data_IF_280141012719
#
_entry.id   IF_280141012719
#
_cell.length_a   1.000
_cell.length_b   1.000
_cell.length_c   1.000
_cell.angle_alpha   90.00
_cell.angle_beta   90.00
_cell.angle_gamma   90.00
#
_symmetry.space_group_name_H-M   'P 1'
#
loop_
_entity.id
_entity.type
_entity.pdbx_description
1 polymer ?
#
# COMPACT_ATOMS: atom_id res chain seq x y z
N UNK A 1 8.78 -4.81 -9.16
CA UNK A 1 9.38 -4.18 -10.02
C UNK A 1 9.23 -2.92 -10.34
N UNK A 2 10.12 -1.71 -10.49
CA UNK A 2 9.20 -0.92 -11.46
C UNK A 2 9.01 -0.89 -12.57
N UNK A 3 8.11 -0.42 -13.39
CA UNK A 3 8.06 -1.17 -15.08
C UNK A 3 9.27 -0.23 -15.65
N UNK A 4 9.91 0.93 -15.34
CA UNK A 4 11.00 1.28 -15.93
C UNK A 4 12.45 0.57 -15.96
N UNK A 5 12.21 -0.48 -15.10
CA UNK A 5 13.31 -1.36 -14.54
C UNK A 5 13.40 -2.52 -16.11
N UNK A 6 11.89 -3.18 -16.20
CA UNK A 6 11.59 -4.06 -16.81
C UNK A 6 12.27 -3.62 -18.40
N UNK A 7 11.72 -2.35 -18.88
CA UNK A 7 12.44 -2.41 -20.02
C UNK A 7 13.77 -2.14 -20.79
N UNK A 8 14.55 -2.32 -19.42
CA UNK A 8 16.06 -1.64 -19.22
C UNK A 8 17.01 -2.63 -19.36
N UNK A 9 17.09 -3.79 -20.10
CA UNK A 9 17.72 -5.05 -19.92
C UNK A 9 19.41 -4.65 -19.13
N UNK A 10 19.70 -3.40 -19.15
CA UNK A 10 21.32 -2.90 -18.39
C UNK A 10 21.14 -2.54 -17.21
N UNK A 11 19.89 -2.62 -17.02
CA UNK A 11 19.32 -2.02 -15.54
C UNK A 11 18.78 -2.83 -14.57
N UNK A 12 19.73 -2.91 -13.24
CA UNK A 12 19.30 -4.25 -12.31
C UNK A 12 18.95 -3.26 -10.44
N UNK A 13 18.34 -3.94 -9.89
CA UNK A 13 18.13 -3.54 -8.23
C UNK A 13 19.46 -3.50 -8.34
N UNK A 14 19.70 -2.78 -7.07
CA UNK A 14 21.42 -3.56 -6.82
C UNK A 14 21.36 -2.86 -4.98
N UNK A 15 22.06 -4.48 -4.10
CA UNK A 15 21.99 -4.23 -3.09
C UNK A 15 20.35 -4.99 -2.39
N UNK A 16 20.51 -5.10 -1.37
CA UNK A 16 19.28 -5.93 -0.47
C UNK A 16 18.71 -4.70 -0.53
N UNK A 17 17.03 -5.09 0.05
CA UNK A 17 16.05 -4.05 0.11
C UNK A 17 16.06 -3.51 1.93
N UNK A 18 16.09 -2.35 1.63
CA UNK A 18 15.93 -1.26 3.39
C UNK A 18 15.07 -1.33 3.89
N UNK A 19 14.84 -2.17 4.72
CA UNK A 19 13.19 -2.52 5.16
C UNK A 19 13.52 -2.02 7.32
N UNK A 20 14.11 -0.89 7.14
CA UNK A 20 14.79 -0.31 8.17
C UNK A 20 13.17 0.45 8.87
N UNK A 21 12.75 -0.17 10.02
CA UNK A 21 11.03 0.19 10.55
C UNK A 21 11.44 1.33 10.81
N UNK A 22 12.25 2.40 11.49
CA UNK A 22 12.57 3.66 12.01
C UNK A 22 12.28 4.30 10.80
N UNK A 23 12.57 4.38 9.39
CA UNK A 23 12.07 4.81 8.89
C UNK A 23 11.36 4.61 7.73
N UNK A 24 10.80 3.70 7.71
CA UNK A 24 9.90 3.06 6.82
C UNK A 24 8.73 2.64 7.24
N UNK A 25 8.13 2.63 8.68
CA UNK A 25 7.36 2.34 9.54
C UNK A 25 6.48 0.76 8.86
N UNK A 26 5.36 1.25 9.38
CA UNK A 26 4.51 -0.29 9.49
C UNK A 26 3.67 -0.53 8.48
N UNK A 27 3.29 -0.01 7.01
CA UNK A 27 2.40 0.59 5.93
C UNK A 27 2.59 1.48 5.79
N UNK A 28 1.10 1.78 4.81
CA UNK A 28 0.70 2.64 4.72
C UNK A 28 -0.95 2.94 5.50
N UNK A 29 -1.32 4.45 5.55
CA UNK A 29 -2.57 4.68 6.11
C UNK A 29 -3.37 5.34 5.99
N UNK A 30 -4.75 5.82 6.43
CA UNK A 30 -5.40 7.70 5.71
C UNK A 30 -5.41 7.99 7.19
N UNK A 31 -4.76 8.76 7.01
CA UNK A 31 -4.49 10.02 8.51
C UNK A 31 -5.79 10.93 8.92
N UNK A 32 -6.14 11.14 9.52
CA UNK A 32 -7.55 11.91 10.37
C UNK A 32 -6.65 12.60 11.38
N UNK A 33 -8.14 13.81 11.71
CA UNK A 33 -7.74 14.50 12.91
C UNK A 33 -7.57 13.81 14.00
N UNK A 34 -6.95 13.84 15.26
CA UNK A 34 -6.28 13.15 16.17
C UNK A 34 -7.73 12.98 17.15
N UNK A 35 -8.67 14.03 16.98
CA UNK A 35 -10.14 14.36 17.79
C UNK A 35 -11.41 13.43 17.16
N UNK A 36 -11.45 13.15 15.80
CA UNK A 36 -12.11 12.67 14.54
C UNK A 36 -12.36 11.14 14.71
N UNK A 37 -12.72 10.76 16.03
CA UNK A 37 -12.96 9.45 15.98
C UNK A 37 -13.93 8.84 15.48
N UNK A 38 -14.79 9.71 14.50
CA UNK A 38 -16.28 9.18 14.11
C UNK A 38 -16.14 8.88 12.42
N UNK A 39 -14.95 10.17 12.18
CA UNK A 39 -14.38 9.51 10.88
C UNK A 39 -13.26 7.91 11.07
N UNK A 40 -12.34 8.15 11.47
CA UNK A 40 -11.57 6.91 11.50
C UNK A 40 -12.26 5.87 12.08
N UNK A 41 -13.46 5.60 12.93
CA UNK A 41 -14.56 4.25 13.10
C UNK A 41 -14.82 4.46 11.31
N UNK A 42 -15.19 5.11 10.83
CA UNK A 42 -16.25 5.22 9.63
C UNK A 42 -15.01 4.36 8.45
N UNK A 43 -13.91 5.00 8.40
CA UNK A 43 -13.05 4.88 7.10
C UNK A 43 -12.38 3.35 7.90
N UNK A 44 -12.26 3.11 8.81
CA UNK A 44 -12.02 1.42 9.07
C UNK A 44 -12.65 0.45 8.72
N UNK A 45 -14.40 1.01 9.20
CA UNK A 45 -15.18 -0.13 9.30
C UNK A 45 -15.42 -0.40 7.46
N UNK A 46 -15.30 0.70 6.49
CA UNK A 46 -15.27 0.72 5.34
C UNK A 46 -14.10 -0.42 4.66
N UNK A 47 -13.01 -0.04 5.31
CA UNK A 47 -11.65 -0.79 4.82
C UNK A 47 -11.81 -2.10 5.42
N UNK A 48 -12.44 -2.36 6.29
CA UNK A 48 -12.66 -4.37 6.31
C UNK A 48 -13.62 -4.91 5.84
N UNK A 49 -14.57 -3.77 5.34
CA UNK A 49 -16.21 -4.53 4.07
C UNK A 49 -15.32 -4.99 2.70
N UNK A 50 -14.89 -3.76 2.09
CA UNK A 50 -14.20 -3.68 1.18
C UNK A 50 -12.72 -5.07 0.86
N UNK A 51 -12.36 -5.40 2.35
CA UNK A 51 -11.50 -6.37 2.36
C UNK A 51 -11.95 -7.94 2.01
N UNK A 52 -13.42 -7.51 3.16
CA UNK A 52 -13.55 -8.67 3.06
C UNK A 52 -14.94 -9.42 1.75
N UNK A 53 -15.37 -8.49 1.09
CA UNK A 53 -16.05 -8.70 -0.24
C UNK A 53 -15.44 -8.57 -1.67
N UNK A 54 -13.79 -8.63 -1.28
CA UNK A 54 -13.48 -8.72 -2.74
C UNK A 54 -12.86 -7.43 -3.17
N UNK A 55 -13.22 -6.26 -2.83
CA UNK A 55 -13.53 -4.96 -3.61
C UNK A 55 -11.76 -4.48 -3.76
N UNK A 56 -10.83 -4.35 -2.71
CA UNK A 56 -9.39 -4.59 -2.14
C UNK A 56 -8.58 -4.97 -3.15
N UNK A 57 -8.98 -6.37 -3.34
CA UNK A 57 -8.41 -7.43 -4.18
C UNK A 57 -8.32 -7.14 -5.46
N UNK A 58 -9.55 -6.71 -6.35
CA UNK A 58 -10.26 -6.13 -7.45
C UNK A 58 -9.39 -4.70 -8.64
N UNK A 59 -9.16 -3.64 -6.77
CA UNK A 59 -8.70 -3.02 -6.93
C UNK A 59 -6.84 -3.05 -7.02
N UNK A 60 -6.36 -3.87 -6.33
CA UNK A 60 -4.80 -4.52 -6.46
C UNK A 60 -4.68 -4.31 -7.74
N UNK A 61 -5.54 -5.69 -7.97
CA UNK A 61 -4.83 -6.31 -9.33
C UNK A 61 -4.86 -5.34 -10.51
N UNK A 62 -5.55 -4.71 -10.32
CA UNK A 62 -5.81 -3.48 -11.28
C UNK A 62 -4.51 -2.73 -11.48
N UNK A 63 -4.33 -2.01 -10.48
CA UNK A 63 -3.01 -1.32 -10.22
C UNK A 63 -1.64 -2.35 -9.90
N UNK A 64 -2.25 -3.00 -9.25
CA UNK A 64 0.04 -3.55 -9.19
C UNK A 64 -0.41 -5.15 -9.14
N UNK A 65 -0.47 -5.45 -11.12
CA UNK A 65 -1.00 -6.75 -11.94
C UNK A 65 0.46 -7.61 -11.58
N UNK A 66 1.58 -6.85 -10.62
CA UNK A 66 3.17 -7.96 -10.41
C UNK A 66 3.60 -7.46 -9.80
#
# INVERSE_FOLDING_TARGET
MNEWLKNSPQLAPVGEHITDAQYFGTGLGIAVRPNNKALLDKLNAALTAIKADGTYQAISDKWFPQ
#
